data_IF_642596075062
#
_entry.id   IF_642596075062
#
_cell.length_a   1.000
_cell.length_b   1.000
_cell.length_c   1.000
_cell.angle_alpha   90.00
_cell.angle_beta   90.00
_cell.angle_gamma   90.00
#
_symmetry.space_group_name_H-M   'P 1'
#
loop_
_entity.id
_entity.type
_entity.pdbx_description
1 polymer ?
#
# COMPACT_ATOMS: atom_id res chain seq x y z
N UNK A 1 -11.94 -42.61 -29.97
CA UNK A 1 -11.92 -41.48 -30.20
C UNK A 1 -11.29 -40.71 -29.42
N UNK A 2 -10.04 -40.23 -29.34
CA UNK A 2 -9.32 -39.39 -28.66
C UNK A 2 -9.28 -38.71 -28.52
N UNK A 3 -10.19 -37.77 -27.38
CA UNK A 3 -10.21 -36.26 -26.81
C UNK A 3 -9.00 -35.61 -27.09
N UNK A 4 -8.65 -34.44 -27.86
CA UNK A 4 -7.33 -33.78 -28.01
C UNK A 4 -7.87 -32.76 -27.14
N UNK A 5 -7.77 -32.41 -25.77
CA UNK A 5 -8.20 -31.43 -24.71
C UNK A 5 -6.98 -30.33 -25.36
N UNK A 6 -7.95 -29.54 -25.99
CA UNK A 6 -6.64 -27.98 -26.11
C UNK A 6 -6.33 -27.44 -24.84
N UNK A 7 -5.61 -27.72 -24.33
CA UNK A 7 -4.78 -26.90 -23.18
C UNK A 7 -4.54 -25.32 -23.76
N UNK A 8 -5.07 -24.24 -22.80
CA UNK A 8 -4.87 -23.09 -23.35
C UNK A 8 -4.13 -22.21 -22.24
N UNK A 9 -2.99 -22.56 -22.72
CA UNK A 9 -1.74 -21.68 -22.10
C UNK A 9 -1.92 -19.72 -22.19
N UNK A 10 -2.35 -19.38 -21.21
CA UNK A 10 -2.29 -18.04 -21.08
C UNK A 10 -1.00 -17.44 -20.40
N UNK A 11 -0.36 -16.77 -21.11
CA UNK A 11 1.00 -15.93 -21.01
C UNK A 11 0.57 -14.70 -19.99
N UNK A 12 0.80 -14.11 -18.86
CA UNK A 12 1.11 -13.73 -17.89
C UNK A 12 2.58 -12.87 -18.06
N UNK A 13 2.89 -11.59 -19.06
CA UNK A 13 3.80 -10.95 -18.96
C UNK A 13 4.28 -10.14 -18.10
N UNK A 14 5.47 -10.27 -17.65
CA UNK A 14 6.62 -10.05 -16.93
C UNK A 14 6.37 -8.63 -16.45
N UNK A 15 6.00 -7.49 -17.29
CA UNK A 15 5.48 -6.11 -17.05
C UNK A 15 4.21 -5.95 -16.27
N UNK A 16 3.63 -6.70 -16.32
CA UNK A 16 2.39 -7.03 -15.66
C UNK A 16 2.42 -7.15 -14.19
N UNK A 17 3.48 -8.57 -13.86
CA UNK A 17 3.77 -9.06 -13.22
C UNK A 17 4.57 -7.90 -11.91
N UNK A 18 5.42 -6.84 -12.48
CA UNK A 18 6.19 -5.61 -12.01
C UNK A 18 5.39 -5.01 -11.51
N UNK A 19 3.99 -4.59 -12.37
CA UNK A 19 3.25 -3.65 -12.06
C UNK A 19 2.24 -3.87 -10.91
N UNK A 20 2.05 -5.15 -10.98
CA UNK A 20 1.18 -5.68 -9.83
C UNK A 20 1.74 -5.62 -8.85
N UNK A 21 2.89 -6.45 -8.42
CA UNK A 21 4.29 -5.75 -7.33
C UNK A 21 4.25 -4.23 -6.70
N UNK A 22 4.28 -3.72 -7.78
CA UNK A 22 4.50 -2.22 -7.17
C UNK A 22 3.45 -1.83 -6.93
N UNK A 23 2.25 -1.96 -7.16
CA UNK A 23 0.72 -1.26 -6.98
C UNK A 23 0.82 -1.18 -5.46
N UNK A 24 0.92 -1.97 -4.28
CA UNK A 24 0.70 -2.02 -3.08
C UNK A 24 2.04 -0.72 -2.27
N UNK A 25 3.12 -0.57 -2.34
CA UNK A 25 3.85 0.22 -2.46
C UNK A 25 3.38 1.84 -2.49
N UNK A 26 3.32 1.15 -4.07
CA UNK A 26 2.77 3.07 -4.62
C UNK A 26 1.12 3.60 -3.66
N UNK A 27 0.42 2.63 -3.32
CA UNK A 27 -0.81 2.94 -2.62
C UNK A 27 -0.38 3.69 -1.05
N UNK A 28 0.95 2.51 -0.45
CA UNK A 28 1.63 3.09 0.73
C UNK A 28 1.43 4.45 0.40
N UNK A 29 2.65 5.16 -0.43
CA UNK A 29 3.14 6.44 -0.51
C UNK A 29 1.90 7.44 -0.52
N UNK A 30 0.93 6.98 -2.01
CA UNK A 30 -0.40 7.78 -2.01
C UNK A 30 -0.92 7.97 -0.75
N UNK A 31 -1.05 7.09 -0.06
CA UNK A 31 -2.05 7.22 0.85
C UNK A 31 -1.36 8.35 2.04
N UNK A 32 0.07 8.35 2.05
CA UNK A 32 0.51 9.07 2.78
C UNK A 32 0.97 10.65 2.63
N UNK A 33 0.93 10.56 1.25
CA UNK A 33 1.23 12.03 0.67
C UNK A 33 0.32 13.45 1.04
N UNK A 34 -0.70 13.19 1.20
CA UNK A 34 -1.49 14.30 1.71
C UNK A 34 -0.93 15.53 3.27
N UNK A 35 -0.71 13.98 4.84
CA UNK A 35 -0.21 14.61 5.37
C UNK A 35 1.28 15.04 5.16
N UNK A 36 2.50 14.72 4.30
CA UNK A 36 3.49 15.53 3.98
C UNK A 36 3.65 16.60 3.72
N UNK A 37 2.14 17.43 2.79
CA UNK A 37 2.24 18.89 2.87
C UNK A 37 1.00 19.51 4.07
N UNK A 38 0.65 18.54 4.68
CA UNK A 38 -0.41 19.07 5.89
C UNK A 38 0.06 19.48 7.17
N UNK A 39 1.20 18.41 7.35
CA UNK A 39 1.69 18.48 8.70
C UNK A 39 3.07 19.60 8.88
N UNK A 40 3.54 20.18 7.93
CA UNK A 40 4.66 21.25 7.82
C UNK A 40 3.57 22.60 8.35
N UNK A 41 2.53 22.37 7.61
CA UNK A 41 1.36 23.84 7.61
C UNK A 41 0.88 23.85 9.22
N UNK A 42 0.07 22.39 10.01
CA UNK A 42 -0.09 22.36 11.22
C UNK A 42 1.19 22.87 12.22
N UNK A 43 2.58 22.22 12.24
CA UNK A 43 3.11 22.86 13.04
C UNK A 43 3.99 23.96 12.75
N UNK A 44 3.91 25.02 11.70
CA UNK A 44 3.96 26.00 10.96
C UNK A 44 3.04 27.68 11.40
N UNK A 45 2.08 27.09 10.69
CA UNK A 45 0.95 27.75 10.65
C UNK A 45 0.20 28.40 11.73
N UNK A 46 -0.30 27.45 12.87
CA UNK A 46 -0.92 28.07 13.88
C UNK A 46 -2.03 27.97 13.30
N UNK A 47 -3.18 26.93 12.80
CA UNK A 47 -3.85 27.10 12.25
C UNK A 47 -5.52 27.29 13.29
N UNK A 48 -6.11 28.27 13.13
CA UNK A 48 -7.48 27.75 13.51
C UNK A 48 -8.39 26.44 14.09
N UNK A 49 -8.78 26.06 14.92
CA UNK A 49 -9.25 24.98 15.12
C UNK A 49 -10.39 24.25 14.30
N UNK A 50 -10.94 24.93 13.40
CA UNK A 50 -12.11 24.14 12.16
C UNK A 50 -11.49 24.42 11.03
N UNK A 51 -9.87 24.88 10.47
CA UNK A 51 -9.01 24.47 9.95
C UNK A 51 -7.98 23.21 9.94
N UNK A 52 -7.85 23.38 11.05
CA UNK A 52 -7.31 21.80 11.84
C UNK A 52 -8.00 20.69 12.09
N UNK A 53 -9.28 20.41 12.02
CA UNK A 53 -9.86 19.53 11.50
C UNK A 53 -10.04 19.25 9.90
N UNK A 54 -9.92 20.17 9.20
CA UNK A 54 -10.39 19.90 7.74
C UNK A 54 -8.99 19.58 7.58
N UNK A 55 -8.17 19.59 7.51
CA UNK A 55 -6.56 19.60 7.70
C UNK A 55 -6.66 17.60 8.24
N UNK A 56 -6.77 17.41 9.27
CA UNK A 56 -7.09 16.29 9.98
C UNK A 56 -7.79 15.23 8.75
N UNK A 57 -9.08 15.66 8.53
CA UNK A 57 -9.63 14.80 7.61
C UNK A 57 -9.28 14.55 6.44
N UNK A 58 -8.53 15.65 5.65
CA UNK A 58 -7.63 15.55 4.46
C UNK A 58 -6.55 14.33 4.51
N UNK A 59 -6.02 14.49 5.41
CA UNK A 59 -4.94 13.56 6.03
C UNK A 59 -5.59 11.99 6.08
N UNK A 60 -6.53 12.02 6.85
CA UNK A 60 -7.04 10.98 7.37
C UNK A 60 -7.62 9.81 5.97
N UNK A 61 -8.35 10.29 5.49
CA UNK A 61 -9.85 10.01 4.11
C UNK A 61 -8.97 9.15 3.20
N UNK A 62 -7.64 9.43 3.04
CA UNK A 62 -6.93 8.61 1.84
C UNK A 62 -6.50 6.87 2.31
N UNK A 63 -6.42 7.33 3.75
CA UNK A 63 -5.27 6.02 4.56
C UNK A 63 -6.71 5.41 4.60
N UNK A 64 -7.82 5.50 5.20
CA UNK A 64 -8.99 4.72 5.28
C UNK A 64 -9.51 4.22 3.90
N UNK A 65 -9.72 4.73 2.82
CA UNK A 65 -10.08 4.74 1.97
C UNK A 65 -8.63 3.45 1.02
N UNK A 66 -7.43 3.83 1.32
CA UNK A 66 -6.47 2.79 0.77
C UNK A 66 -6.32 1.64 1.74
N UNK A 67 -6.83 2.04 2.95
CA UNK A 67 -7.05 0.69 3.93
C UNK A 67 -8.52 -0.59 3.15
N UNK A 68 -9.56 0.38 2.79
CA UNK A 68 -10.16 -0.88 1.87
C UNK A 68 -9.79 -1.12 0.77
N UNK A 69 -9.50 -0.61 -0.04
CA UNK A 69 -8.67 -0.44 -1.28
C UNK A 69 -7.32 -2.10 -1.42
N UNK A 70 -6.68 -1.72 -0.21
CA UNK A 70 -5.88 -2.50 0.05
C UNK A 70 -5.46 -4.28 0.32
N UNK A 71 -7.07 -4.41 1.15
CA UNK A 71 -7.04 -5.78 1.18
C UNK A 71 -7.98 -6.72 0.05
N UNK A 72 -8.49 -5.70 -1.05
CA UNK A 72 -8.44 -6.49 -2.45
C UNK A 72 -7.38 -6.72 -2.79
N UNK A 73 -6.28 -5.68 -3.04
CA UNK A 73 -5.30 -5.87 -3.68
C UNK A 73 -3.95 -7.00 -3.28
N UNK A 74 -4.61 -6.90 -1.71
CA UNK A 74 -3.41 -7.99 -1.51
C UNK A 74 -4.00 -9.75 -1.73
N UNK A 75 -5.47 -9.73 -1.57
CA UNK A 75 -6.07 -11.01 -1.85
C UNK A 75 -5.60 -11.28 -3.56
N UNK A 76 -5.57 -10.32 -4.30
CA UNK A 76 -5.72 -10.36 -5.96
C UNK A 76 -4.02 -11.14 -6.05
N UNK A 77 -3.18 -10.34 -5.26
CA UNK A 77 -1.91 -10.43 -5.41
C UNK A 77 -1.17 -11.53 -4.85
N UNK A 78 -1.86 -11.73 -3.56
CA UNK A 78 -1.58 -12.99 -2.73
C UNK A 78 -1.73 -14.82 -3.66
N UNK A 79 -2.60 -14.41 -4.83
CA UNK A 79 -2.82 -15.55 -5.27
C UNK A 79 -2.26 -15.49 -7.18
N UNK A 80 -1.54 -14.44 -7.50
CA UNK A 80 -0.73 -14.26 -8.24
C UNK A 80 0.32 -15.26 -8.53
N UNK A 81 0.15 -15.80 -10.35
CA UNK A 81 0.87 -17.10 -10.61
C UNK A 81 2.46 -16.70 -10.08
N UNK A 82 3.11 -15.67 -10.37
CA UNK A 82 4.08 -14.93 -10.21
C UNK A 82 4.61 -14.70 -8.49
N UNK A 83 5.12 -15.47 -7.79
CA UNK A 83 5.45 -15.62 -6.60
C UNK A 83 6.01 -14.73 -6.07
N UNK A 84 7.04 -14.00 -6.54
CA UNK A 84 7.76 -12.90 -6.38
C UNK A 84 6.76 -11.29 -6.46
N UNK A 85 5.43 -11.84 -6.92
CA UNK A 85 4.41 -10.60 -6.73
C UNK A 85 3.87 -10.54 -5.16
N UNK A 86 3.25 -11.88 -5.17
CA UNK A 86 2.88 -12.45 -4.05
C UNK A 86 3.92 -11.93 -2.46
N UNK A 87 5.53 -12.08 -2.99
CA UNK A 87 5.66 -11.85 -1.90
C UNK A 87 6.77 -10.40 -1.34
N UNK A 88 6.14 -9.42 -2.40
CA UNK A 88 6.62 -7.78 -2.44
C UNK A 88 5.11 -7.16 -2.05
N UNK A 89 3.99 -8.01 -2.70
CA UNK A 89 2.99 -7.55 -2.07
C UNK A 89 2.63 -7.39 0.00
N UNK A 90 3.32 -8.85 0.05
CA UNK A 90 2.93 -9.00 1.45
C UNK A 90 3.77 -8.57 2.38
N UNK A 91 4.73 -7.96 1.80
CA UNK A 91 5.96 -7.07 2.77
C UNK A 91 5.40 -6.02 3.16
N UNK A 92 4.79 -5.36 1.89
CA UNK A 92 4.53 -3.77 1.80
C UNK A 92 2.96 -4.14 2.44
N UNK A 93 1.99 -4.81 2.60
CA UNK A 93 1.41 -5.14 3.33
C UNK A 93 1.30 -5.29 5.03
N UNK A 94 1.98 -5.97 5.23
CA UNK A 94 2.10 -5.80 6.78
C UNK A 94 2.44 -4.90 7.18
N UNK A 95 3.47 -3.98 6.62
CA UNK A 95 4.23 -2.82 7.02
C UNK A 95 2.99 -1.78 7.12
N UNK A 96 2.03 -1.50 6.05
CA UNK A 96 1.02 -0.78 6.08
C UNK A 96 0.07 -1.28 7.61
N UNK A 97 -0.49 -2.37 7.31
CA UNK A 97 -1.29 -2.87 8.63
C UNK A 97 -0.66 -2.82 10.15
N UNK A 98 0.84 -2.79 10.28
CA UNK A 98 1.10 -2.49 11.15
C UNK A 98 1.05 -1.18 11.61
N UNK A 99 1.37 -0.15 10.98
CA UNK A 99 1.33 1.42 10.64
C UNK A 99 0.15 1.73 11.21
N UNK A 100 -1.06 0.95 10.44
CA UNK A 100 -2.42 1.34 10.65
C UNK A 100 -2.98 1.20 11.87
N UNK A 101 -2.07 -0.33 12.69
CA UNK A 101 -2.30 -0.29 13.92
C UNK A 101 -1.93 0.13 14.78
N UNK A 102 -0.76 0.45 14.63
CA UNK A 102 -0.02 1.99 15.53
C UNK A 102 -1.12 3.25 15.71
N UNK A 103 -1.27 3.62 14.63
CA UNK A 103 -2.39 4.41 14.40
C UNK A 103 -3.46 4.27 15.26
N UNK A 104 -4.31 3.28 15.43
CA UNK A 104 -5.24 3.22 16.05
C UNK A 104 -5.30 3.04 17.40
N UNK A 105 -3.74 2.38 17.76
CA UNK A 105 -3.93 2.30 19.76
C UNK A 105 -3.17 3.81 19.78
N UNK A 106 -2.30 4.45 19.40
CA UNK A 106 -2.00 5.90 19.62
C UNK A 106 -3.22 6.54 19.36
N UNK A 107 -4.40 6.87 18.73
CA UNK A 107 -5.63 7.99 18.98
C UNK A 107 -6.08 6.70 19.72
N UNK A 108 -6.63 5.45 20.07
CA UNK A 108 -7.59 5.44 21.30
C UNK A 108 -7.19 5.89 22.36
N UNK A 109 -5.49 5.76 23.10
CA UNK A 109 -4.60 6.85 23.81
C UNK A 109 -4.25 8.19 24.24
N UNK A 110 -4.47 8.54 23.13
CA UNK A 110 -3.53 9.80 22.68
C UNK A 110 -4.59 10.91 21.81
N UNK A 111 -6.03 10.50 21.57
CA UNK A 111 -6.90 10.85 20.52
C UNK A 111 -7.33 12.33 20.89
N UNK A 112 -7.01 12.96 21.91
CA UNK A 112 -7.66 14.32 22.26
C UNK A 112 -6.71 15.16 21.96
N UNK A 113 -5.64 14.65 21.69
CA UNK A 113 -4.16 15.68 21.44
C UNK A 113 -3.84 15.87 20.42
N UNK A 114 -4.00 17.03 19.43
CA UNK A 114 -3.13 17.36 18.28
C UNK A 114 -1.77 16.98 18.12
N UNK A 115 -0.78 17.52 19.17
CA UNK A 115 0.56 17.10 18.89
C UNK A 115 0.96 15.56 18.68
N UNK A 116 -0.06 15.00 19.75
CA UNK A 116 0.10 13.28 19.44
C UNK A 116 -0.42 12.88 18.29
N UNK A 117 -1.23 13.02 17.66
CA UNK A 117 -1.69 13.08 16.12
C UNK A 117 -0.23 13.29 15.15
N UNK A 118 -0.06 14.58 15.33
CA UNK A 118 0.85 14.64 14.13
C UNK A 118 2.47 14.19 14.29
N UNK A 119 3.06 13.91 15.41
CA UNK A 119 4.19 12.66 16.32
C UNK A 119 3.61 11.45 15.72
N UNK A 120 2.48 10.92 15.94
CA UNK A 120 2.01 9.27 15.44
C UNK A 120 2.15 9.88 14.19
N UNK A 121 1.56 10.42 13.12
CA UNK A 121 1.99 10.69 11.66
C UNK A 121 3.21 10.18 11.04
N UNK A 122 3.72 11.35 11.89
CA UNK A 122 5.43 11.71 10.94
C UNK A 122 6.06 10.84 11.54
N UNK A 123 6.29 9.80 12.57
CA UNK A 123 6.50 8.43 12.70
C UNK A 123 6.05 7.40 11.64
N UNK A 124 4.89 7.32 11.37
CA UNK A 124 4.05 6.49 10.30
C UNK A 124 4.81 6.84 9.32
N UNK A 125 4.82 8.04 8.89
CA UNK A 125 5.38 8.64 7.35
C UNK A 125 6.90 8.06 7.23
N UNK A 126 7.83 8.40 8.43
CA UNK A 126 9.26 7.76 8.62
C UNK A 126 9.56 7.00 8.09
N UNK A 127 8.64 5.72 8.72
CA UNK A 127 8.69 4.91 8.23
C UNK A 127 8.26 3.85 7.29
N UNK A 128 7.03 4.25 6.40
CA UNK A 128 6.03 3.60 5.33
C UNK A 128 6.61 4.33 4.73
N UNK A 129 7.01 5.77 4.03
CA UNK A 129 7.14 6.21 3.05
C UNK A 129 8.63 5.41 2.30
N UNK A 130 9.57 5.73 3.64
CA UNK A 130 11.13 5.37 3.10
C UNK A 130 11.14 3.68 2.49
N UNK A 131 10.48 2.73 3.03
CA UNK A 131 10.34 1.31 3.36
C UNK A 131 9.46 1.00 1.75
N UNK A 132 8.90 1.74 1.41
CA UNK A 132 7.99 1.78 0.02
C UNK A 132 8.64 1.57 -0.77
N UNK A 133 9.68 3.29 -0.87
CA UNK A 133 10.19 3.37 -2.19
C UNK A 133 11.57 2.61 -2.04
N UNK A 134 11.94 2.39 -1.13
CA UNK A 134 12.85 0.46 -1.01
C UNK A 134 12.14 -0.14 -2.02
N UNK A 135 11.17 -0.60 -1.38
CA UNK A 135 10.65 -1.64 -2.51
C UNK A 135 10.21 -1.66 -3.55
N UNK A 136 9.89 -0.22 -4.21
CA UNK A 136 10.24 0.03 -5.50
C UNK A 136 11.51 0.08 -6.09
N UNK A 137 12.38 0.31 -5.32
CA UNK A 137 14.00 0.22 -6.01
C UNK A 137 13.99 -1.22 -6.32
N UNK A 138 14.05 -1.84 -4.97
CA UNK A 138 13.79 -3.22 -5.43
C UNK A 138 13.27 -4.25 -6.34
N UNK A 139 11.29 -4.03 -6.46
CA UNK A 139 11.25 -4.26 -7.98
C UNK A 139 11.81 -3.78 -9.12
N UNK A 140 12.34 -2.69 -9.17
CA UNK A 140 12.83 -2.21 -10.22
C UNK A 140 13.78 -2.90 -10.66
N UNK A 141 14.50 -3.14 -9.92
CA UNK A 141 16.14 -4.32 -9.98
C UNK A 141 15.88 -5.97 -10.11
N UNK A 142 14.49 -6.15 -9.75
CA UNK A 142 14.72 -7.71 -10.09
C UNK A 142 14.37 -8.06 -11.36
N UNK A 143 15.04 -9.41 -11.33
CA UNK A 143 14.97 -10.06 -12.88
C UNK A 143 13.25 -10.71 -12.83
N UNK A 144 12.42 -10.32 -13.82
CA UNK A 144 10.58 -10.40 -14.16
C UNK A 144 11.01 -11.29 -15.34
N UNK A 145 9.97 -12.60 -15.56
CA UNK A 145 10.25 -13.62 -16.40
C UNK A 145 8.44 -13.45 -16.71
N UNK A 146 8.28 -13.81 -18.07
CA UNK A 146 6.66 -14.34 -17.82
C UNK A 146 6.73 -15.28 -17.07
N UNK A 147 5.47 -15.83 -17.55
CA UNK A 147 4.60 -16.72 -16.18
C UNK A 147 4.11 -17.55 -17.75
N UNK A 148 3.77 -18.76 -17.72
CA UNK A 148 2.78 -19.12 -18.52
C UNK A 148 2.04 -20.49 -17.64
N UNK A 149 0.90 -19.96 -17.45
CA UNK A 149 -0.25 -20.91 -16.68
C UNK A 149 -1.05 -22.06 -17.61
N UNK A 150 -0.91 -23.18 -17.38
CA UNK A 150 -1.50 -24.10 -18.27
C UNK A 150 -3.33 -24.49 -17.14
N UNK A 151 -4.18 -23.46 -18.01
CA UNK A 151 -6.04 -23.74 -17.72
C UNK A 151 -6.26 -24.94 -18.05
N UNK A 152 -6.70 -26.21 -16.91
CA UNK A 152 -7.61 -27.17 -17.17
C UNK A 152 -8.44 -26.24 -17.71
N UNK A 153 -9.42 -26.46 -18.47
CA UNK A 153 -10.76 -26.29 -18.86
C UNK A 153 -11.65 -27.03 -17.75
N UNK A 154 -12.26 -26.91 -17.32
CA UNK A 154 -12.86 -27.67 -16.41
C UNK A 154 -14.63 -27.58 -16.77
#
# INVERSE_FOLDING_TARGET
MSETSSSHKTIIPAVNARRSAAMFSWGNIIAMLPGLFIVPILILGSPDKMVMIFMFIIMLVPMILWFGVSIAIYIIAKHNPNERVGHFTQQAAYRYYAIVGFIVVAGTFFGTDVDYWIATWVISALILVPLSIRDLFLIKKEHWTDVEIEGEIL
#
